data_IF_393017961761
#
_entry.id   IF_393017961761
#
_cell.length_a   1.000
_cell.length_b   1.000
_cell.length_c   1.000
_cell.angle_alpha   90.00
_cell.angle_beta   90.00
_cell.angle_gamma   90.00
#
_symmetry.space_group_name_H-M   'P 1'
#
loop_
_entity.id
_entity.type
_entity.pdbx_description
1 polymer ?
#
# COMPACT_ATOMS: atom_id res chain seq x y z
N UNK A 1 -45.05 21.23 21.57
CA UNK A 1 -44.05 20.34 21.52
C UNK A 1 -43.35 21.00 20.42
N UNK A 2 -42.01 21.73 20.38
CA UNK A 2 -41.62 21.99 19.46
C UNK A 2 -40.87 21.22 18.77
N UNK A 3 -41.36 21.48 16.84
CA UNK A 3 -40.19 20.22 16.40
C UNK A 3 -38.52 20.27 16.48
N UNK A 4 -37.95 19.47 16.40
CA UNK A 4 -36.25 19.05 16.61
C UNK A 4 -36.09 20.25 15.66
N UNK A 5 -35.16 21.06 15.89
CA UNK A 5 -34.85 21.67 15.14
C UNK A 5 -33.49 21.54 13.98
N UNK A 6 -33.25 21.16 12.76
CA UNK A 6 -33.00 20.70 12.22
C UNK A 6 -31.34 21.34 11.86
N UNK A 7 -30.42 20.93 12.20
CA UNK A 7 -28.86 21.11 12.55
C UNK A 7 -27.92 20.92 11.56
N UNK A 8 -27.28 21.65 11.42
CA UNK A 8 -26.51 22.22 9.89
C UNK A 8 -25.65 21.49 10.20
N UNK A 9 -24.79 20.46 9.36
CA UNK A 9 -23.09 20.13 9.24
C UNK A 9 -22.46 20.17 8.54
N UNK A 10 -21.36 20.76 8.45
CA UNK A 10 -19.98 20.87 7.36
C UNK A 10 -19.36 19.99 7.50
N UNK A 11 -18.69 19.44 6.65
CA UNK A 11 -17.29 18.69 6.26
C UNK A 11 -16.13 19.01 5.79
N UNK A 12 -15.10 19.20 5.47
CA UNK A 12 -14.15 19.60 4.82
C UNK A 12 -13.85 18.39 3.62
N UNK A 13 -12.83 18.57 2.72
CA UNK A 13 -12.66 17.94 1.51
C UNK A 13 -12.06 16.46 1.50
N UNK A 14 -11.01 17.06 3.21
CA UNK A 14 -10.70 15.68 3.70
C UNK A 14 -11.60 14.14 4.43
N UNK A 15 -12.93 14.40 4.75
CA UNK A 15 -13.98 14.43 5.73
C UNK A 15 -15.31 13.62 4.84
N UNK A 16 -15.72 12.39 4.84
CA UNK A 16 -17.09 12.23 4.64
C UNK A 16 -17.95 12.24 5.63
N UNK A 17 -19.14 12.54 5.11
CA UNK A 17 -20.26 12.51 6.40
C UNK A 17 -21.18 11.47 5.74
N UNK A 18 -21.83 10.55 6.74
CA UNK A 18 -22.79 9.41 6.32
C UNK A 18 -23.82 10.04 7.26
N UNK A 19 -25.14 10.15 6.75
CA UNK A 19 -25.82 10.26 7.42
C UNK A 19 -27.40 9.04 7.73
N UNK A 20 -27.38 8.37 8.25
CA UNK A 20 -28.61 7.46 8.05
C UNK A 20 -29.77 7.47 8.87
N UNK A 21 -31.41 7.15 8.98
CA UNK A 21 -32.39 7.48 9.66
C UNK A 21 -33.65 7.66 9.26
N UNK A 22 -34.51 7.98 9.99
CA UNK A 22 -35.87 8.44 9.51
C UNK A 22 -35.87 8.79 7.90
N UNK A 23 -36.26 8.34 6.33
CA UNK A 23 -36.43 8.75 5.27
C UNK A 23 -34.98 8.62 4.86
N UNK A 24 -33.79 8.30 5.15
CA UNK A 24 -32.97 8.19 4.13
C UNK A 24 -32.46 6.25 4.03
N UNK A 25 -33.04 5.97 3.40
CA UNK A 25 -32.84 4.25 2.97
C UNK A 25 -32.46 4.42 1.17
N UNK A 26 -31.60 4.43 0.58
CA UNK A 26 -29.96 4.33 1.42
C UNK A 26 -29.37 5.53 1.96
N UNK A 27 -28.34 4.81 3.00
CA UNK A 27 -28.38 5.98 3.98
C UNK A 27 -27.25 7.52 2.54
N UNK A 28 -27.34 8.43 3.04
CA UNK A 28 -27.19 9.67 2.30
C UNK A 28 -25.09 9.93 2.28
N UNK A 29 -24.54 9.60 1.92
CA UNK A 29 -22.85 9.66 1.93
C UNK A 29 -22.71 11.02 1.17
N UNK A 30 -21.63 11.94 1.75
CA UNK A 30 -21.38 13.36 1.43
C UNK A 30 -20.33 13.16 1.45
N UNK A 31 -19.34 13.27 0.53
CA UNK A 31 -17.98 13.51 0.40
C UNK A 31 -17.79 14.94 0.52
N UNK A 32 -16.91 15.42 1.63
CA UNK A 32 -17.06 17.33 1.42
C UNK A 32 -18.53 17.85 1.34
N UNK A 33 -18.27 19.05 1.85
CA UNK A 33 -19.75 19.83 1.81
C UNK A 33 -20.64 19.97 3.22
N UNK A 34 -21.85 19.62 3.09
CA UNK A 34 -22.80 20.04 3.81
C UNK A 34 -24.14 19.66 3.87
N UNK A 35 -24.62 19.28 5.16
CA UNK A 35 -25.79 18.41 5.29
C UNK A 35 -27.21 18.82 6.01
N UNK A 36 -28.24 19.26 6.32
CA UNK A 36 -28.75 19.00 7.15
C UNK A 36 -29.34 17.80 7.82
N UNK A 37 -29.43 17.95 9.49
CA UNK A 37 -29.86 16.62 10.26
C UNK A 37 -30.80 16.47 10.78
N UNK A 38 -31.91 15.77 11.04
CA UNK A 38 -32.50 16.33 11.74
C UNK A 38 -32.47 15.51 13.42
N UNK A 39 -32.08 15.95 14.40
CA UNK A 39 -31.58 15.52 15.44
C UNK A 39 -32.84 14.46 16.36
N UNK A 40 -32.84 13.50 16.85
CA UNK A 40 -33.47 12.52 17.24
C UNK A 40 -34.09 11.68 16.34
N UNK A 41 -33.83 12.03 14.69
CA UNK A 41 -34.51 10.81 13.94
C UNK A 41 -33.74 10.78 13.07
N UNK A 42 -32.13 11.16 12.53
CA UNK A 42 -31.03 11.06 11.85
C UNK A 42 -29.54 10.63 12.83
N UNK A 43 -28.91 10.29 12.63
CA UNK A 43 -27.59 9.77 12.74
C UNK A 43 -26.69 10.14 11.68
N UNK A 44 -25.62 11.12 12.50
CA UNK A 44 -24.57 11.35 11.50
C UNK A 44 -23.12 10.56 12.14
N UNK A 45 -22.39 10.26 11.33
CA UNK A 45 -21.29 9.43 10.92
C UNK A 45 -19.80 10.04 10.02
N UNK A 46 -18.89 10.31 10.80
CA UNK A 46 -17.59 11.14 9.82
C UNK A 46 -17.01 10.07 9.78
N UNK A 47 -15.75 9.86 8.54
CA UNK A 47 -14.96 8.43 8.11
C UNK A 47 -14.07 10.09 7.35
N UNK A 48 -12.79 9.84 7.64
CA UNK A 48 -11.72 10.06 6.96
C UNK A 48 -11.44 9.97 5.54
N UNK A 49 -10.88 10.83 5.05
CA UNK A 49 -10.16 10.54 3.73
C UNK A 49 -8.98 10.66 3.51
N UNK A 50 -8.18 10.82 4.59
CA UNK A 50 -6.72 11.31 4.68
C UNK A 50 -5.97 10.09 4.27
N UNK A 51 -5.00 10.42 3.46
CA UNK A 51 -4.21 9.60 3.17
C UNK A 51 -3.28 8.67 4.48
N UNK A 52 -2.93 7.28 4.92
CA UNK A 52 -2.55 6.53 5.70
C UNK A 52 -1.48 6.09 5.40
N UNK A 53 -0.36 5.99 5.78
CA UNK A 53 0.96 5.68 5.69
C UNK A 53 1.42 4.08 6.29
N UNK A 54 1.26 3.32 5.98
CA UNK A 54 1.77 1.93 6.42
C UNK A 54 2.86 1.46 6.25
N UNK A 55 3.71 0.72 7.15
CA UNK A 55 5.08 0.34 7.05
C UNK A 55 4.68 -1.59 7.32
N UNK A 56 4.55 -1.72 6.11
CA UNK A 56 4.24 -3.58 5.49
C UNK A 56 5.79 -4.39 5.95
N UNK A 57 5.56 -5.06 6.93
CA UNK A 57 7.06 -5.79 7.28
C UNK A 57 5.56 -7.24 7.45
N UNK A 58 7.29 -8.29 6.18
CA UNK A 58 6.99 -9.92 6.39
C UNK A 58 8.23 -10.54 6.66
N UNK A 59 8.71 -10.88 7.72
CA UNK A 59 9.30 -11.25 8.35
C UNK A 59 9.57 -12.64 7.82
N UNK A 60 11.09 -12.97 7.90
CA UNK A 60 11.22 -14.53 8.01
C UNK A 60 10.77 -14.94 6.71
N UNK A 61 10.43 -14.70 5.53
CA UNK A 61 9.28 -15.47 4.70
C UNK A 61 10.18 -16.00 3.59
N UNK A 62 9.92 -17.75 3.21
CA UNK A 62 10.58 -17.93 1.98
C UNK A 62 10.36 -18.38 0.83
N UNK A 63 11.77 -17.58 0.11
CA UNK A 63 11.18 -17.33 -1.50
C UNK A 63 11.05 -18.43 -2.18
N UNK A 64 10.64 -18.99 -3.62
CA UNK A 64 10.74 -19.72 -4.40
C UNK A 64 11.65 -20.74 -4.25
N UNK A 65 13.05 -20.17 -3.90
CA UNK A 65 14.08 -21.24 -3.79
C UNK A 65 14.58 -22.27 -2.30
N UNK A 66 13.80 -21.19 -1.41
CA UNK A 66 13.30 -21.53 0.01
C UNK A 66 14.48 -20.92 0.68
N UNK A 67 14.68 -19.92 0.01
CA UNK A 67 15.85 -18.97 1.01
C UNK A 67 14.80 -18.14 1.83
N UNK A 68 14.95 -17.53 2.94
CA UNK A 68 14.22 -16.82 4.26
C UNK A 68 14.72 -15.27 3.54
N UNK A 69 14.27 -14.60 3.23
CA UNK A 69 14.25 -13.07 3.82
C UNK A 69 13.34 -12.53 4.15
N UNK A 70 13.77 -11.33 5.25
CA UNK A 70 12.60 -10.51 5.62
C UNK A 70 12.50 -9.04 4.36
N UNK A 71 11.13 -8.34 4.42
CA UNK A 71 10.92 -7.54 3.75
C UNK A 71 10.10 -6.12 4.41
N UNK A 72 10.65 -4.85 3.99
CA UNK A 72 9.72 -4.00 4.14
C UNK A 72 9.53 -2.86 3.20
N UNK A 73 8.31 -2.72 3.55
CA UNK A 73 7.58 -2.01 2.40
C UNK A 73 6.48 -0.75 3.34
N UNK A 74 6.92 0.40 2.35
CA UNK A 74 6.41 1.48 2.89
C UNK A 74 5.09 1.32 1.38
N UNK A 75 3.57 1.06 2.53
CA UNK A 75 1.81 2.02 1.63
C UNK A 75 1.70 2.73 1.46
N UNK A 76 1.30 3.33 0.87
CA UNK A 76 -0.10 4.86 0.62
C UNK A 76 -1.35 4.31 0.93
N UNK A 77 -2.37 4.55 1.40
CA UNK A 77 -3.71 4.02 1.36
C UNK A 77 -4.68 5.01 1.77
N UNK A 78 -5.76 5.38 0.86
CA UNK A 78 -6.99 6.17 1.54
C UNK A 78 -8.66 5.71 1.03
N UNK A 79 -8.66 6.21 2.10
CA UNK A 79 -10.37 5.84 1.47
C UNK A 79 -10.75 6.77 0.45
N UNK A 80 -11.64 5.67 -0.70
CA UNK A 80 -12.01 7.18 -1.86
C UNK A 80 -13.19 7.46 -1.71
N UNK A 81 -13.48 9.15 -1.26
CA UNK A 81 -14.71 9.65 -1.45
C UNK A 81 -15.33 10.53 -2.36
N UNK A 82 -14.73 10.18 -3.63
CA UNK A 82 -14.90 10.25 -5.08
C UNK A 82 -15.62 9.80 -5.29
N UNK A 83 -15.79 8.08 -5.62
CA UNK A 83 -16.18 7.19 -5.66
C UNK A 83 -17.40 6.37 -4.94
N UNK A 84 -18.61 6.95 -5.71
CA UNK A 84 -20.13 6.46 -4.13
C UNK A 84 -19.98 4.69 -4.01
N UNK A 85 -19.65 3.91 -4.62
CA UNK A 85 -19.74 2.44 -4.69
C UNK A 85 -18.47 2.30 -3.35
N UNK A 86 -17.41 2.73 -3.87
CA UNK A 86 -16.14 2.19 -2.88
C UNK A 86 -16.20 3.07 -1.52
N UNK A 87 -17.03 4.34 -1.18
CA UNK A 87 -17.42 4.82 -0.11
C UNK A 87 -18.40 4.59 0.62
N UNK A 88 -19.50 3.94 0.08
CA UNK A 88 -20.54 2.64 0.27
C UNK A 88 -19.73 1.47 1.50
N UNK A 89 -18.97 0.73 0.76
CA UNK A 89 -18.50 -0.34 0.84
C UNK A 89 -17.22 0.26 2.24
N UNK A 90 -16.30 1.16 2.14
CA UNK A 90 -15.74 1.22 3.25
C UNK A 90 -16.48 2.21 4.52
N UNK A 91 -17.69 2.89 4.20
CA UNK A 91 -18.85 3.14 5.35
C UNK A 91 -18.91 1.92 5.58
N UNK A 92 -19.53 1.03 5.27
CA UNK A 92 -20.35 -0.94 5.57
C UNK A 92 -19.64 -1.18 6.78
N UNK A 93 -18.12 -1.11 6.47
CA UNK A 93 -16.76 -1.50 6.91
C UNK A 93 -15.89 -0.96 8.04
N UNK A 94 -16.07 0.10 8.09
CA UNK A 94 -15.49 0.97 9.06
C UNK A 94 -16.08 1.92 9.72
N UNK A 95 -17.49 2.47 9.51
CA UNK A 95 -18.19 3.38 10.25
C UNK A 95 -18.04 3.14 11.72
N UNK A 96 -17.57 4.12 12.46
CA UNK A 96 -17.24 4.05 13.89
C UNK A 96 -16.10 3.24 14.54
N UNK A 97 -15.28 2.81 13.18
CA UNK A 97 -13.93 2.57 13.36
C UNK A 97 -12.71 3.68 13.99
N UNK A 98 -11.81 3.63 14.12
CA UNK A 98 -10.73 4.88 14.75
C UNK A 98 -9.89 4.18 12.87
N UNK A 99 -9.28 5.46 12.82
CA UNK A 99 -7.94 5.36 11.70
C UNK A 99 -6.92 4.09 12.25
N UNK A 100 -6.53 3.97 13.18
CA UNK A 100 -5.81 3.10 13.79
C UNK A 100 -6.01 1.55 13.26
N UNK A 101 -7.49 1.10 13.45
CA UNK A 101 -8.42 -0.44 13.12
C UNK A 101 -8.71 0.20 12.25
N UNK A 102 -8.38 1.20 10.68
CA UNK A 102 -8.29 0.95 9.56
C UNK A 102 -7.37 0.28 8.88
N UNK A 103 -6.33 1.12 9.24
CA UNK A 103 -4.96 1.20 9.00
C UNK A 103 -4.36 -0.60 9.19
N UNK A 104 -4.58 -0.99 10.42
CA UNK A 104 -4.44 -1.98 10.87
C UNK A 104 -4.80 -3.60 9.58
N UNK A 105 -6.53 -2.78 9.40
CA UNK A 105 -7.02 -4.24 8.80
C UNK A 105 -6.17 -3.68 7.21
N UNK A 106 -6.02 -3.27 6.72
CA UNK A 106 -5.52 -2.40 5.31
C UNK A 106 -4.19 -3.21 5.44
N UNK A 107 -3.05 -3.05 6.59
CA UNK A 107 -1.61 -3.33 6.67
C UNK A 107 -2.12 -4.96 6.63
N UNK A 108 -2.78 -5.98 7.54
CA UNK A 108 -2.57 -6.99 7.41
C UNK A 108 -3.08 -7.75 6.12
N UNK A 109 -4.18 -6.79 5.03
CA UNK A 109 -4.57 -7.54 3.73
C UNK A 109 -3.06 -7.27 2.59
N UNK A 110 -2.12 -6.11 3.20
CA UNK A 110 -1.28 -6.13 2.60
C UNK A 110 0.10 -6.87 2.54
N UNK A 111 0.35 -6.96 3.98
CA UNK A 111 1.30 -8.37 4.29
C UNK A 111 0.88 -9.12 3.84
N UNK A 112 -0.25 -9.96 3.88
CA UNK A 112 -0.58 -11.05 3.59
C UNK A 112 -0.19 -10.91 1.92
N UNK A 113 -0.54 -10.14 0.82
CA UNK A 113 -0.33 -10.32 -0.25
C UNK A 113 0.99 -9.71 -0.30
N UNK A 114 2.12 -9.36 -0.03
CA UNK A 114 3.30 -9.21 0.62
C UNK A 114 3.89 -10.45 -0.26
N UNK A 115 3.92 -10.96 1.16
CA UNK A 115 4.49 -12.25 1.63
C UNK A 115 3.93 -13.60 0.54
N UNK A 116 2.63 -13.72 0.27
CA UNK A 116 2.43 -14.20 -0.94
C UNK A 116 3.23 -13.99 -2.58
N UNK A 117 3.46 -12.80 -2.80
CA UNK A 117 4.25 -12.52 -3.54
C UNK A 117 5.43 -12.81 -3.60
N UNK A 118 6.20 -12.86 -2.58
CA UNK A 118 7.52 -13.40 -2.11
C UNK A 118 7.74 -14.73 -2.38
N UNK A 119 6.95 -15.75 -2.01
CA UNK A 119 6.55 -17.00 -2.13
C UNK A 119 7.13 -17.14 -3.25
N UNK A 120 6.30 -16.71 -4.48
CA UNK A 120 6.30 -16.85 -5.96
C UNK A 120 7.47 -16.04 -6.44
N UNK A 121 8.32 -15.54 -6.25
CA UNK A 121 9.64 -14.63 -6.54
C UNK A 121 11.20 -15.30 -5.91
N UNK A 122 11.69 -15.43 -6.92
CA UNK A 122 13.36 -15.32 -6.23
C UNK A 122 13.70 -14.22 -5.65
N UNK A 123 15.18 -14.26 -4.67
CA UNK A 123 15.25 -13.57 -4.18
C UNK A 123 16.01 -12.46 -5.18
N UNK A 124 16.64 -12.51 -5.97
CA UNK A 124 17.77 -11.97 -7.33
C UNK A 124 16.81 -11.20 -8.07
N UNK A 125 15.28 -11.82 -7.98
CA UNK A 125 14.30 -10.75 -9.08
C UNK A 125 14.19 -9.69 -7.82
N UNK A 126 13.59 -9.67 -6.60
CA UNK A 126 13.24 -8.69 -5.76
C UNK A 126 14.43 -8.12 -5.49
N UNK A 127 15.32 -8.34 -6.04
CA UNK A 127 16.77 -7.65 -5.55
C UNK A 127 17.04 -6.83 -6.64
N UNK A 128 16.92 -7.59 -8.17
CA UNK A 128 17.54 -6.71 -9.05
C UNK A 128 15.51 -5.49 -9.18
N UNK A 129 15.00 -6.17 -9.49
CA UNK A 129 14.34 -5.60 -9.96
C UNK A 129 12.92 -5.22 -9.17
N UNK A 130 13.13 -4.09 -8.12
CA UNK A 130 12.28 -4.15 -6.65
C UNK A 130 10.71 -3.20 -7.70
N UNK A 131 10.76 -2.70 -8.73
CA UNK A 131 9.96 -2.40 -9.00
C UNK A 131 8.96 -3.26 -9.57
N UNK A 132 9.26 -4.17 -10.53
CA UNK A 132 8.70 -5.29 -11.09
C UNK A 132 7.72 -6.11 -9.27
N UNK A 133 8.32 -6.17 -8.27
CA UNK A 133 8.12 -6.65 -7.28
C UNK A 133 6.99 -5.40 -6.45
N UNK A 134 7.30 -4.88 -6.74
CA UNK A 134 6.48 -3.32 -6.37
C UNK A 134 4.83 -3.19 -7.12
N UNK A 135 5.06 -3.24 -8.04
CA UNK A 135 3.92 -3.57 -9.03
C UNK A 135 2.91 -4.58 -8.70
N UNK A 136 3.37 -5.86 -8.52
CA UNK A 136 2.80 -7.10 -8.77
C UNK A 136 2.11 -7.28 -7.04
N UNK A 137 2.66 -6.50 -6.05
CA UNK A 137 2.35 -6.54 -5.01
C UNK A 137 1.10 -5.56 -5.02
N UNK A 138 1.28 -4.02 -5.03
CA UNK A 138 0.41 -3.03 -5.45
C UNK A 138 -1.12 -3.71 -6.75
N UNK A 139 -0.62 -4.40 -7.42
CA UNK A 139 -1.61 -4.67 -8.53
C UNK A 139 -2.98 -5.90 -7.67
N UNK A 140 -2.24 -6.55 -6.90
CA UNK A 140 -3.22 -7.70 -5.97
C UNK A 140 -3.46 -7.29 -5.18
N UNK A 141 -2.69 -6.50 -4.38
CA UNK A 141 -3.12 -5.55 -2.80
C UNK A 141 -4.62 -4.45 -3.21
N UNK A 142 -4.46 -4.01 -4.42
CA UNK A 142 -5.67 -2.94 -4.89
C UNK A 142 -6.72 -3.47 -5.15
N UNK A 143 -6.73 -4.52 -5.92
CA UNK A 143 -7.85 -5.27 -6.45
C UNK A 143 -8.77 -5.82 -5.12
N UNK A 144 -8.07 -6.39 -4.00
CA UNK A 144 -8.76 -7.03 -2.79
C UNK A 144 -9.51 -5.43 -2.17
N UNK A 145 -8.34 -4.61 -1.86
CA UNK A 145 -9.04 -3.28 -1.23
C UNK A 145 -9.71 -2.51 -1.57
N UNK A 146 -9.79 -2.62 -2.96
CA UNK A 146 -11.07 -1.65 -3.75
C UNK A 146 -12.87 -2.15 -2.77
N UNK A 147 -12.52 -3.60 -2.76
CA UNK A 147 -13.75 -4.48 -2.35
C UNK A 147 -14.34 -3.72 -0.83
N UNK A 148 -13.11 -3.16 -0.36
CA UNK A 148 -13.62 -2.39 1.21
C UNK A 148 -13.38 -1.06 0.86
N UNK A 149 -13.61 -0.31 -0.34
CA UNK A 149 -13.48 0.69 -0.41
C UNK A 149 -12.36 1.33 -0.23
N UNK A 150 -11.25 0.43 -0.09
CA UNK A 150 -9.80 1.42 0.28
C UNK A 150 -9.20 1.47 -1.10
N UNK A 151 -8.76 2.52 -1.41
CA UNK A 151 -7.86 2.48 -2.53
C UNK A 151 -6.29 2.59 -2.24
N UNK A 152 -5.48 1.93 -2.94
CA UNK A 152 -4.14 2.15 -2.93
C UNK A 152 -3.31 3.36 -3.59
N UNK A 153 -2.87 4.03 -3.08
CA UNK A 153 -2.08 5.11 -3.85
C UNK A 153 -0.74 4.65 -4.36
N UNK A 154 -0.31 4.14 -3.58
CA UNK A 154 1.16 3.94 -3.99
C UNK A 154 1.52 2.32 -3.15
N UNK A 155 2.75 1.79 -3.44
CA UNK A 155 3.37 0.58 -2.95
C UNK A 155 5.12 0.80 -2.97
N UNK A 156 5.80 0.91 -2.35
CA UNK A 156 7.35 1.20 -2.68
C UNK A 156 7.86 -0.01 -1.56
N UNK A 157 8.58 -0.93 -1.80
CA UNK A 157 9.55 -1.48 -1.55
C UNK A 157 11.10 -0.79 -0.89
N UNK A 158 10.72 -0.95 0.63
CA UNK A 158 11.79 0.13 1.19
C UNK A 158 13.26 -0.72 1.59
N UNK A 159 13.10 -1.65 2.03
CA UNK A 159 14.40 -2.78 2.61
C UNK A 159 14.44 -4.18 2.18
N UNK A 160 15.37 -5.06 2.07
CA UNK A 160 14.81 -6.53 2.35
C UNK A 160 16.41 -6.34 2.70
N UNK A 161 15.62 -7.93 3.61
CA UNK A 161 16.96 -8.64 4.62
C UNK A 161 17.21 -9.87 4.77
N UNK A 162 18.16 -10.51 4.84
CA UNK A 162 18.56 -11.98 5.01
C UNK A 162 19.60 -12.30 6.22
N UNK A 163 18.91 -13.36 7.34
CA UNK A 163 19.64 -13.15 8.55
C UNK A 163 21.18 -14.15 7.65
N UNK A 164 21.26 -15.00 6.92
CA UNK A 164 22.28 -15.95 6.12
C UNK A 164 23.40 -15.23 5.13
N UNK A 165 23.17 -13.93 5.04
CA UNK A 165 24.77 -13.39 4.88
C UNK A 165 24.47 -13.65 2.96
N UNK A 166 23.15 -13.97 2.89
CA UNK A 166 23.05 -14.53 0.98
C UNK A 166 23.05 -13.29 0.23
N UNK A 167 22.79 -12.29 0.91
CA UNK A 167 22.52 -11.04 -0.27
C UNK A 167 23.85 -10.66 -0.44
N UNK A 168 24.62 -10.55 0.97
CA UNK A 168 26.36 -10.19 0.86
C UNK A 168 27.29 -10.78 -0.38
N UNK A 169 26.64 -12.11 -0.02
CA UNK A 169 27.74 -12.99 -0.95
C UNK A 169 26.74 -12.67 -2.46
N UNK A 170 25.99 -12.44 -2.69
CA UNK A 170 24.95 -11.70 -3.59
C UNK A 170 25.73 -11.11 -4.26
N UNK A 171 26.19 -9.68 -3.60
CA UNK A 171 26.57 -8.87 -4.18
C UNK A 171 28.23 -8.68 -4.69
N UNK A 172 28.66 -9.96 -3.42
CA UNK A 172 30.35 -10.07 -3.28
C UNK A 172 30.60 -11.39 -5.10
N UNK A 173 30.00 -11.85 -5.62
CA UNK A 173 29.89 -12.56 -6.83
C UNK A 173 29.56 -11.29 -8.04
N UNK A 174 28.92 -10.60 -7.80
CA UNK A 174 29.17 -9.10 -9.31
C UNK A 174 29.83 -8.01 -8.66
N UNK A 175 30.71 -8.43 -7.28
CA UNK A 175 31.82 -7.24 -7.40
C UNK A 175 32.90 -7.94 -8.29
N UNK A 176 32.91 -9.24 -7.69
CA UNK A 176 34.08 -9.61 -8.42
C UNK A 176 34.25 -10.05 -10.41
N UNK A 177 32.89 -10.10 -10.60
CA UNK A 177 32.21 -10.12 -12.12
C UNK A 177 32.84 -8.95 -12.42
N UNK A 178 32.93 -7.77 -12.11
CA UNK A 178 32.48 -6.31 -12.64
C UNK A 178 34.34 -5.90 -12.43
N UNK A 179 35.09 -6.79 -11.44
CA UNK A 179 36.63 -6.80 -11.39
C UNK A 179 37.19 -7.38 -12.23
N UNK A 180 37.01 -8.51 -12.39
CA UNK A 180 37.09 -9.35 -13.86
C UNK A 180 37.01 -8.38 -15.17
N UNK A 181 35.76 -8.35 -15.38
CA UNK A 181 35.40 -7.75 -16.58
C UNK A 181 36.42 -6.34 -16.64
N UNK A 182 36.80 -5.60 -15.95
CA UNK A 182 37.35 -4.34 -16.10
C UNK A 182 39.10 -5.10 -16.79
N UNK A 183 39.88 -5.75 -15.16
CA UNK A 183 40.69 -5.80 -15.60
C UNK A 183 41.39 -6.81 -17.49
N UNK A 184 40.24 -6.84 -17.74
CA UNK A 184 40.33 -7.80 -19.34
C UNK A 184 40.29 -6.61 -20.19
N UNK A 185 39.15 -5.17 -20.04
CA UNK A 185 38.87 -4.22 -20.65
C UNK A 185 40.39 -3.70 -20.72
N UNK A 186 40.86 -3.65 -19.74
CA UNK A 186 42.32 -2.68 -19.70
C UNK A 186 43.58 -3.65 -20.19
N UNK A 187 43.70 -4.59 -20.30
CA UNK A 187 43.96 -5.28 -20.93
C UNK A 187 44.18 -5.50 -22.12
N UNK A 188 42.88 -5.21 -23.01
CA UNK A 188 42.66 -5.42 -24.18
C UNK A 188 43.02 -3.68 -24.76
N UNK A 189 42.59 -2.91 -23.95
CA UNK A 189 42.77 -1.38 -24.22
C UNK A 189 44.04 -1.05 -24.39
N UNK A 190 45.07 -1.27 -23.59
CA UNK A 190 46.62 -1.64 -23.49
C UNK A 190 47.35 -1.98 -24.72
N UNK A 191 47.03 -3.41 -25.08
CA UNK A 191 47.14 -4.22 -26.22
C UNK A 191 47.17 -3.11 -27.56
N UNK A 192 45.55 -2.41 -27.59
CA UNK A 192 45.48 -2.41 -29.08
C UNK A 192 46.09 -0.79 -29.57
N UNK A 193 46.72 -0.15 -27.75
CA UNK A 193 47.00 0.94 -27.62
C UNK A 193 48.67 1.01 -28.43
N UNK A 194 49.12 0.09 -27.96
CA UNK A 194 50.34 -0.43 -28.42
C UNK A 194 50.65 -1.14 -29.64
N UNK A 195 49.65 -1.62 -30.78
CA UNK A 195 49.35 -2.05 -32.18
C UNK A 195 49.39 -0.75 -33.00
N UNK A 196 49.23 0.44 -32.58
CA UNK A 196 48.95 1.76 -33.09
C UNK A 196 50.26 2.92 -32.95
N UNK A 197 51.24 2.45 -32.15
CA UNK A 197 52.80 3.29 -32.38
C UNK A 197 53.58 2.46 -33.49
#
# INVERSE_FOLDING_TARGET
RRPPAAMFFTCGPNEAMVVSGFCRSPPVMVAGGRVLVVPCLQQIQRISLNTLTLNVRSEKVYTRHGVPISVTGIAQVKIQGQNKEMLAAACQMFLGKSEGEIAQIALETLEGHQRAIMAHMTVEEIYKDRQKFSEQVFKVASSDLVNMGISVVSYTLKDIHDDQDYLRSLGKGRTAQVQRDARVGEAEAKRDAGIRE
#
